data_IF_576756241923
#
_entry.id   IF_576756241923
#
_cell.length_a   1.000
_cell.length_b   1.000
_cell.length_c   1.000
_cell.angle_alpha   90.00
_cell.angle_beta   90.00
_cell.angle_gamma   90.00
#
_symmetry.space_group_name_H-M   'P 1'
#
loop_
_entity.id
_entity.type
_entity.pdbx_description
1 polymer ?
#
# COMPACT_ATOMS: atom_id res chain seq x y z
N UNK A 1 14.01 5.61 -4.66
CA UNK A 1 13.58 6.44 -6.17
C UNK A 1 12.88 7.76 -5.11
N UNK A 2 12.27 8.37 -4.53
CA UNK A 2 11.08 9.20 -3.58
C UNK A 2 12.35 9.99 -2.87
N UNK A 3 13.29 8.80 -2.00
CA UNK A 3 13.97 9.57 -0.91
C UNK A 3 15.68 9.81 -1.50
N UNK A 4 15.87 9.49 -2.80
CA UNK A 4 17.20 9.73 -3.59
C UNK A 4 17.22 10.92 -4.38
N UNK A 5 16.04 11.81 -4.19
CA UNK A 5 16.07 13.02 -5.18
C UNK A 5 15.41 14.41 -4.16
N UNK A 6 16.02 14.30 -2.79
CA UNK A 6 15.78 15.68 -1.86
C UNK A 6 16.55 15.47 -0.96
N UNK A 7 17.35 17.48 -0.89
CA UNK A 7 18.35 17.15 -0.40
C UNK A 7 17.99 17.64 1.07
N UNK A 8 16.99 17.09 1.77
CA UNK A 8 16.67 17.44 3.39
C UNK A 8 15.64 15.91 4.03
N UNK A 9 15.80 16.31 5.40
CA UNK A 9 15.25 15.31 6.16
C UNK A 9 13.64 15.36 6.42
N UNK A 10 13.11 16.57 5.64
CA UNK A 10 12.01 16.75 5.27
C UNK A 10 10.95 15.95 4.32
N UNK A 11 11.47 14.88 4.26
CA UNK A 11 10.92 13.84 2.96
C UNK A 11 9.60 13.57 3.76
N UNK A 12 9.18 13.80 4.85
CA UNK A 12 8.02 13.13 5.48
C UNK A 12 6.87 14.47 5.27
N UNK A 13 7.53 15.61 4.68
CA UNK A 13 6.22 16.57 4.54
C UNK A 13 5.56 16.68 3.38
N UNK A 14 6.35 15.57 2.41
CA UNK A 14 6.18 15.52 1.20
C UNK A 14 5.15 14.02 0.68
N UNK A 15 4.25 13.47 1.88
CA UNK A 15 4.16 12.49 1.78
C UNK A 15 2.79 12.38 0.52
N UNK A 16 3.15 12.65 -0.51
CA UNK A 16 1.61 12.01 -1.42
C UNK A 16 2.02 10.88 -1.05
N UNK A 17 1.18 9.87 -0.92
CA UNK A 17 0.36 8.60 -1.37
C UNK A 17 1.35 7.97 -2.75
N UNK A 18 1.36 8.83 -3.81
CA UNK A 18 2.11 8.31 -4.93
C UNK A 18 2.95 9.31 -5.59
N UNK A 19 4.05 9.23 -5.56
CA UNK A 19 5.08 10.40 -6.38
C UNK A 19 3.99 10.38 -7.73
N UNK A 20 5.10 11.49 -8.57
CA UNK A 20 4.10 12.08 -9.50
C UNK A 20 4.14 11.41 -10.78
N UNK A 21 5.04 10.43 -10.66
CA UNK A 21 5.49 8.79 -11.83
C UNK A 21 4.52 8.40 -11.44
N UNK A 22 4.44 7.93 -10.19
CA UNK A 22 3.15 6.62 -10.26
C UNK A 22 2.08 7.60 -10.67
N UNK A 23 1.35 8.45 -10.27
CA UNK A 23 0.10 9.32 -10.55
C UNK A 23 -0.11 8.96 -11.97
N UNK A 24 1.42 9.35 -12.76
CA UNK A 24 0.92 9.68 -14.33
C UNK A 24 0.70 8.06 -14.76
N UNK A 25 1.29 7.12 -14.43
CA UNK A 25 0.91 5.85 -14.96
C UNK A 25 -0.09 5.57 -14.78
N UNK A 26 -0.46 5.64 -13.32
CA UNK A 26 -2.01 5.46 -13.00
C UNK A 26 -3.07 5.91 -13.97
N UNK A 27 -2.94 7.52 -13.94
CA UNK A 27 -3.76 8.50 -15.05
C UNK A 27 -3.68 7.79 -16.34
N UNK A 28 -2.81 7.81 -17.21
CA UNK A 28 -2.40 7.01 -18.25
C UNK A 28 -3.74 6.00 -19.02
N UNK A 29 -3.12 4.41 -17.51
CA UNK A 29 -3.87 3.40 -17.67
C UNK A 29 -5.51 3.62 -17.14
N UNK A 30 -5.86 4.88 -16.48
CA UNK A 30 -7.48 4.45 -16.35
C UNK A 30 -7.85 5.04 -17.86
N UNK A 31 -7.10 6.31 -18.28
CA UNK A 31 -7.21 6.77 -19.86
C UNK A 31 -7.22 6.37 -20.72
N UNK A 32 -6.62 5.03 -20.77
CA UNK A 32 -6.65 4.29 -21.94
C UNK A 32 -7.46 3.28 -21.86
N UNK A 33 -8.08 2.67 -20.98
CA UNK A 33 -8.98 1.58 -20.46
C UNK A 33 -10.61 2.36 -20.89
N UNK A 34 -10.66 3.66 -20.85
CA UNK A 34 -11.73 4.59 -21.10
C UNK A 34 -11.92 4.85 -22.33
N UNK A 35 -10.63 4.28 -23.25
CA UNK A 35 -10.71 4.44 -24.93
C UNK A 35 -10.45 2.69 -25.57
N UNK A 36 -10.64 1.52 -24.51
CA UNK A 36 -10.29 0.68 -24.73
C UNK A 36 -8.76 0.25 -25.78
N UNK A 37 -8.03 1.40 -25.61
CA UNK A 37 -6.78 0.85 -25.56
C UNK A 37 -5.76 0.24 -25.04
N UNK A 38 -5.15 -0.30 -25.19
CA UNK A 38 -4.03 -1.50 -24.68
C UNK A 38 -2.60 -0.57 -24.19
N UNK A 39 -2.32 -1.02 -22.99
CA UNK A 39 -0.89 -0.49 -22.61
C UNK A 39 -0.99 1.07 -21.46
N UNK A 40 0.08 1.73 -21.41
CA UNK A 40 0.28 2.58 -20.80
C UNK A 40 1.36 3.78 -21.63
N UNK A 41 1.35 5.01 -21.33
CA UNK A 41 2.42 6.02 -21.69
C UNK A 41 3.41 6.29 -21.50
N UNK A 42 4.23 5.76 -20.07
CA UNK A 42 4.82 5.71 -19.01
C UNK A 42 5.58 4.41 -18.98
N UNK A 43 4.95 3.54 -19.21
CA UNK A 43 5.64 2.07 -18.57
C UNK A 43 4.89 1.23 -19.45
N UNK A 44 5.97 -0.06 -19.41
CA UNK A 44 5.31 -1.51 -19.67
C UNK A 44 4.49 -2.38 -18.68
N UNK A 45 2.97 -2.62 -18.34
CA UNK A 45 2.52 -3.18 -17.06
C UNK A 45 2.30 -4.59 -16.87
N UNK A 46 2.28 -5.43 -16.25
CA UNK A 46 2.51 -6.62 -16.20
C UNK A 46 1.10 -7.06 -15.63
N UNK A 47 -0.14 -7.74 -16.31
CA UNK A 47 -0.92 -8.35 -14.85
C UNK A 47 -0.40 -8.96 -14.05
N UNK A 48 -0.88 -8.63 -12.74
CA UNK A 48 -1.15 -9.50 -11.35
C UNK A 48 -1.92 -9.96 -11.14
N UNK A 49 -2.32 -10.76 -10.66
CA UNK A 49 -3.87 -11.57 -10.12
C UNK A 49 -3.50 -11.32 -8.50
N UNK A 50 -4.13 -10.04 -8.47
CA UNK A 50 -4.24 -9.56 -6.64
C UNK A 50 -6.14 -10.13 -6.22
N UNK A 51 -5.67 -10.90 -4.84
CA UNK A 51 -6.67 -10.95 -4.44
C UNK A 51 -7.11 -10.18 -3.45
N UNK A 52 -7.94 -9.32 -2.72
CA UNK A 52 -8.10 -8.07 -2.19
C UNK A 52 -9.28 -8.80 -1.08
N UNK A 53 -9.32 -9.12 0.03
CA UNK A 53 -9.78 -9.59 0.84
C UNK A 53 -10.27 -8.11 2.57
N UNK A 54 -11.29 -7.78 2.22
CA UNK A 54 -11.70 -6.60 3.34
C UNK A 54 -12.38 -6.97 4.04
N UNK A 55 -12.14 -6.64 5.26
CA UNK A 55 -13.03 -6.97 6.73
C UNK A 55 -13.53 -5.67 7.41
N UNK A 56 -15.05 -6.11 7.75
CA UNK A 56 -15.63 -4.54 8.29
C UNK A 56 -15.59 -4.73 9.52
N UNK A 57 -14.63 -6.08 10.38
CA UNK A 57 -13.98 -6.12 11.87
C UNK A 57 -12.47 -5.98 11.56
N UNK A 58 -12.25 -4.61 12.71
CA UNK A 58 -10.63 -4.50 13.01
C UNK A 58 -10.21 -5.84 13.19
N UNK A 59 -9.34 -6.79 12.58
CA UNK A 59 -8.21 -7.38 12.61
C UNK A 59 -7.03 -6.55 13.55
N UNK A 60 -7.67 -6.71 15.13
CA UNK A 60 -6.62 -6.13 15.91
C UNK A 60 -5.52 -7.19 16.15
N UNK A 61 -5.12 -8.29 15.50
CA UNK A 61 -3.97 -9.32 15.88
C UNK A 61 -2.36 -8.13 16.02
N UNK A 62 -1.79 -7.70 17.36
CA UNK A 62 -1.34 -7.27 17.35
C UNK A 62 0.21 -8.30 17.03
N UNK A 63 0.28 -8.58 15.96
CA UNK A 63 1.52 -9.40 15.46
C UNK A 63 3.06 -8.78 14.47
N UNK A 64 2.52 -7.44 14.88
CA UNK A 64 3.51 -6.60 14.09
C UNK A 64 3.70 -6.19 12.53
N UNK A 65 2.34 -6.79 12.20
CA UNK A 65 2.09 -6.29 10.24
C UNK A 65 1.40 -5.25 10.32
N UNK A 66 1.33 -4.16 10.93
CA UNK A 66 0.92 -2.70 11.41
C UNK A 66 1.69 -1.79 11.49
N UNK A 67 2.67 -0.86 10.58
CA UNK A 67 4.10 -0.45 11.02
C UNK A 67 3.77 1.19 11.34
N UNK A 68 2.09 1.59 11.13
CA UNK A 68 1.77 2.30 12.27
C UNK A 68 1.77 2.37 13.96
N UNK A 69 1.54 1.20 14.02
CA UNK A 69 1.41 0.69 15.87
C UNK A 69 2.70 0.07 16.08
N UNK A 70 3.08 -0.97 15.09
CA UNK A 70 4.30 -1.96 15.65
C UNK A 70 5.48 -1.18 15.73
N UNK A 71 5.97 -1.29 16.78
CA UNK A 71 7.39 -0.85 17.51
C UNK A 71 7.37 0.49 18.00
N UNK A 72 6.13 1.05 18.40
CA UNK A 72 6.35 2.57 18.47
C UNK A 72 5.37 2.72 19.66
N UNK A 73 6.01 3.90 20.74
CA UNK A 73 5.28 3.90 21.82
C UNK A 73 3.67 4.97 21.99
N UNK A 74 4.35 6.01 20.36
CA UNK A 74 2.83 6.65 20.17
C UNK A 74 2.40 6.36 18.44
N UNK A 75 1.44 6.08 18.09
CA UNK A 75 1.18 5.44 16.88
C UNK A 75 0.98 6.47 16.06
N UNK A 76 1.56 6.41 14.53
CA UNK A 76 1.46 7.44 13.65
C UNK A 76 0.29 7.97 13.76
N UNK A 77 0.61 9.08 12.89
CA UNK A 77 -0.75 10.22 12.91
C UNK A 77 -1.56 10.35 13.99
N UNK A 78 -1.67 10.39 15.08
CA UNK A 78 -2.11 10.31 16.49
C UNK A 78 -3.68 8.86 15.98
N UNK A 79 -3.18 7.86 15.48
CA UNK A 79 -4.33 6.79 15.66
C UNK A 79 -4.81 6.53 17.17
N UNK A 80 -5.71 6.13 16.48
CA UNK A 80 -6.31 4.92 18.16
C UNK A 80 -6.04 3.66 17.96
N UNK A 81 -5.74 3.10 18.77
CA UNK A 81 -5.32 1.48 19.11
C UNK A 81 -6.50 1.12 19.44
N UNK A 82 -7.15 -0.29 18.27
CA UNK A 82 -8.54 -0.43 18.39
C UNK A 82 -9.10 0.26 17.18
N UNK A 83 -8.69 0.66 16.18
CA UNK A 83 -9.81 1.84 15.67
C UNK A 83 -9.61 1.01 14.10
N UNK A 84 -10.02 1.84 13.17
CA UNK A 84 -10.43 1.64 11.89
C UNK A 84 -8.97 0.99 11.47
N UNK A 85 -8.40 1.71 11.49
CA UNK A 85 -6.63 1.61 10.75
C UNK A 85 -5.52 0.58 11.80
N UNK A 86 -6.34 -0.60 12.98
CA UNK A 86 -5.55 -1.25 13.30
C UNK A 86 -5.11 -2.59 12.68
N UNK A 87 -5.66 -2.50 11.49
CA UNK A 87 -5.31 -3.96 11.04
C UNK A 87 -3.92 -4.05 10.43
N UNK A 88 -3.77 -5.29 9.83
CA UNK A 88 -2.19 -5.26 9.07
C UNK A 88 -2.55 -3.89 8.03
N UNK A 89 -1.51 -3.57 7.08
CA UNK A 89 -1.33 -2.35 6.29
C UNK A 89 -0.23 -3.38 5.23
N UNK A 90 -0.32 -3.72 3.90
CA UNK A 90 0.64 -4.56 2.54
C UNK A 90 1.28 -2.97 2.97
N UNK A 91 2.37 -3.66 3.35
CA UNK A 91 3.72 -3.11 2.84
C UNK A 91 4.16 -2.91 1.94
N UNK A 92 3.81 -4.32 0.45
CA UNK A 92 4.86 -4.60 -0.45
C UNK A 92 4.25 -5.23 -1.08
N UNK A 93 3.82 -5.44 -2.65
CA UNK A 93 3.09 -6.34 -3.84
C UNK A 93 3.23 -7.72 -3.36
N UNK A 94 4.42 -8.25 -2.87
CA UNK A 94 4.39 -9.60 -1.80
C UNK A 94 4.82 -9.22 -0.42
N UNK A 95 3.90 -8.98 0.21
CA UNK A 95 3.75 -9.08 2.05
C UNK A 95 3.58 -10.80 2.32
N UNK A 96 4.89 -10.80 3.09
CA UNK A 96 4.91 -11.67 3.73
C UNK A 96 4.26 -11.92 4.77
N UNK A 97 3.47 -11.07 5.11
CA UNK A 97 2.48 -11.04 6.45
C UNK A 97 1.02 -11.63 5.99
N UNK A 98 1.05 -11.49 4.28
CA UNK A 98 -0.33 -11.65 3.46
C UNK A 98 -0.04 -13.06 3.17
N UNK A 99 1.35 -13.57 2.88
CA UNK A 99 1.60 -14.67 1.89
C UNK A 99 1.09 -15.83 2.98
N UNK A 100 -0.07 -16.52 2.87
CA UNK A 100 -0.32 -17.87 3.92
C UNK A 100 0.48 -19.04 3.54
N UNK A 101 1.06 -19.12 5.30
CA UNK A 101 1.84 -20.74 5.22
C UNK A 101 0.63 -22.09 4.89
N UNK A 102 0.67 -22.64 4.01
CA UNK A 102 0.32 -23.90 3.76
C UNK A 102 -1.03 -23.69 2.91
N UNK A 103 -2.17 -24.54 2.91
CA UNK A 103 -3.35 -23.68 1.91
C UNK A 103 -4.58 -23.06 2.39
N UNK A 104 -4.11 -22.27 3.12
CA UNK A 104 -4.88 -21.00 3.69
C UNK A 104 -5.04 -19.96 2.45
N UNK A 105 -6.18 -19.76 2.67
CA UNK A 105 -6.40 -18.55 1.77
C UNK A 105 -7.21 -17.32 2.20
N UNK A 106 -6.47 -16.27 2.02
CA UNK A 106 -7.19 -14.73 2.40
C UNK A 106 -7.04 -14.77 4.25
N UNK A 107 -5.28 -14.06 3.57
CA UNK A 107 -4.57 -13.37 5.16
C UNK A 107 -4.57 -12.22 4.88
N UNK A 108 -4.94 -11.87 3.46
CA UNK A 108 -4.95 -10.42 3.16
C UNK A 108 -6.09 -10.75 2.32
#
# INVERSE_FOLDING_TARGET
>A
MARDAWFNDQFYTSYFMWDSFTAGIAMSSMRNDMNHEFGNDFAELEYMNITVITSNKPYGVHDGSNPLFDGRANPKFGLRKGGVHSGHVQTEIIDSFCRPKGNKKGIC
#
